data_IF_702308193984
#
_entry.id   IF_702308193984
#
_cell.length_a   1.000
_cell.length_b   1.000
_cell.length_c   1.000
_cell.angle_alpha   90.00
_cell.angle_beta   90.00
_cell.angle_gamma   90.00
#
_symmetry.space_group_name_H-M   'P 1'
#
loop_
_entity.id
_entity.type
_entity.pdbx_description
1 polymer ?
#
# COMPACT_ATOMS: atom_id res chain seq x y z
N UNK A 1 -10.95 -9.98 17.88
CA UNK A 1 -11.68 -10.45 16.77
C UNK A 1 -11.51 -8.91 15.72
N UNK A 2 -11.55 -9.47 14.70
CA UNK A 2 -11.32 -8.61 13.33
C UNK A 2 -12.43 -7.53 13.19
N UNK A 3 -12.91 -6.61 13.07
CA UNK A 3 -13.90 -5.56 12.55
C UNK A 3 -14.42 -6.01 11.23
N UNK A 4 -16.13 -6.21 11.19
CA UNK A 4 -16.18 -6.64 9.64
C UNK A 4 -17.00 -5.51 9.31
N UNK A 5 -16.95 -4.55 8.00
CA UNK A 5 -17.45 -3.56 7.71
C UNK A 5 -18.46 -3.78 5.85
N UNK A 6 -19.56 -4.08 6.35
CA UNK A 6 -20.19 -4.31 4.92
C UNK A 6 -20.67 -2.90 3.70
N UNK A 7 -20.75 -2.00 4.14
CA UNK A 7 -21.39 -0.51 3.28
C UNK A 7 -21.11 0.18 2.96
N UNK A 8 -19.47 0.18 2.91
CA UNK A 8 -18.65 1.42 2.36
C UNK A 8 -18.06 1.22 1.38
N UNK A 9 -17.95 0.32 0.43
CA UNK A 9 -16.95 0.04 -0.86
C UNK A 9 -17.74 -1.15 -1.60
N UNK A 10 -18.42 -0.30 -2.83
CA UNK A 10 -18.48 -1.67 -3.85
C UNK A 10 -17.62 -1.90 -4.95
N UNK A 11 -17.57 -3.28 -5.09
CA UNK A 11 -17.15 -3.78 -6.30
C UNK A 11 -18.38 -4.28 -7.30
N UNK A 12 -18.52 -3.24 -8.53
CA UNK A 12 -19.48 -3.06 -9.47
C UNK A 12 -20.72 -3.20 -8.94
N UNK A 13 -21.82 -3.83 -8.85
CA UNK A 13 -22.75 -3.35 -8.29
C UNK A 13 -23.44 -4.04 -6.76
N UNK A 14 -22.27 -4.52 -6.24
CA UNK A 14 -22.53 -4.81 -4.95
C UNK A 14 -21.72 -4.56 -3.74
N UNK A 15 -21.92 -4.45 -2.21
CA UNK A 15 -20.79 -3.99 -1.59
C UNK A 15 -20.07 -4.96 -1.32
N UNK A 16 -18.54 -4.90 -1.46
CA UNK A 16 -17.96 -5.93 -0.84
C UNK A 16 -17.67 -5.89 1.06
N UNK A 17 -16.86 -6.67 1.45
CA UNK A 17 -17.26 -6.86 2.79
C UNK A 17 -15.61 -6.48 3.23
N UNK A 18 -14.96 -5.22 3.80
CA UNK A 18 -14.05 -5.09 4.21
C UNK A 18 -13.48 -5.17 5.93
N UNK A 19 -12.49 -5.96 6.39
CA UNK A 19 -12.13 -6.72 7.19
C UNK A 19 -11.05 -5.96 7.58
N UNK A 20 -10.95 -5.60 8.99
CA UNK A 20 -10.46 -4.67 9.90
C UNK A 20 -10.98 -2.82 9.98
N UNK A 21 -10.27 -2.11 11.09
CA UNK A 21 -10.80 -0.49 10.53
C UNK A 21 -9.73 -0.14 9.97
N UNK A 22 -10.58 1.34 9.94
CA UNK A 22 -9.94 2.51 9.06
C UNK A 22 -8.67 3.14 9.77
N UNK A 23 -7.66 3.49 9.63
CA UNK A 23 -7.05 4.19 9.87
C UNK A 23 -6.86 5.68 10.11
N UNK A 24 -6.67 6.44 10.53
CA UNK A 24 -6.64 8.34 10.61
C UNK A 24 -5.36 8.91 10.41
N UNK A 25 -5.54 10.17 10.23
CA UNK A 25 -4.36 11.00 10.28
C UNK A 25 -3.91 11.21 11.60
N UNK A 26 -3.11 10.98 12.28
CA UNK A 26 -2.76 11.55 13.66
C UNK A 26 -2.08 9.95 14.33
N UNK A 27 -3.24 8.93 13.80
CA UNK A 27 -2.55 7.46 14.42
C UNK A 27 -1.37 7.11 14.62
N UNK A 28 -0.71 6.43 15.54
CA UNK A 28 0.39 5.78 14.79
C UNK A 28 -0.30 4.75 13.85
N UNK A 29 1.12 4.68 12.66
CA UNK A 29 0.86 3.59 11.66
C UNK A 29 1.03 2.28 12.35
N UNK A 30 0.08 1.58 12.36
CA UNK A 30 0.04 -0.48 12.54
C UNK A 30 1.22 -0.82 12.26
N UNK A 31 2.40 -1.04 13.09
CA UNK A 31 3.50 -2.15 12.11
C UNK A 31 2.57 -3.27 11.30
N UNK A 32 3.43 -4.11 10.33
CA UNK A 32 2.94 -5.02 9.85
C UNK A 32 4.19 -5.59 9.39
N UNK A 33 3.89 -7.18 8.94
CA UNK A 33 5.02 -8.17 8.39
C UNK A 33 4.86 -8.08 7.35
N UNK A 34 5.57 -8.54 6.06
CA UNK A 34 5.04 -8.83 4.50
C UNK A 34 6.19 -9.93 4.28
N UNK A 35 6.20 -10.28 2.96
CA UNK A 35 6.89 -11.64 2.90
C UNK A 35 7.34 -11.08 1.46
N UNK A 36 8.62 -11.53 1.30
CA UNK A 36 9.49 -10.97 -0.13
C UNK A 36 9.37 -12.36 -1.03
N UNK A 37 10.59 -12.10 -1.83
CA UNK A 37 10.75 -13.90 -2.54
C UNK A 37 11.83 -14.15 -1.92
N UNK A 38 11.59 -16.00 -1.92
CA UNK A 38 12.36 -16.74 -0.93
C UNK A 38 11.54 -16.99 0.14
N UNK A 39 10.63 -16.37 0.23
CA UNK A 39 9.83 -16.10 1.64
C UNK A 39 10.26 -15.79 2.99
N UNK A 40 11.22 -14.96 2.63
CA UNK A 40 11.66 -14.09 4.16
C UNK A 40 10.77 -13.39 4.49
N UNK A 41 10.51 -12.85 5.54
CA UNK A 41 9.74 -11.82 6.45
C UNK A 41 10.60 -10.37 6.54
N UNK A 42 9.76 -9.06 6.34
CA UNK A 42 10.44 -8.25 6.30
C UNK A 42 9.04 -7.37 7.13
N UNK A 43 9.84 -5.90 8.24
CA UNK A 43 8.64 -5.28 8.80
C UNK A 43 8.99 -3.44 7.58
N UNK A 44 7.72 -2.88 7.22
CA UNK A 44 8.82 -2.02 5.90
C UNK A 44 8.14 -0.47 7.07
N UNK A 45 8.03 -1.00 8.46
CA UNK A 45 8.06 0.40 9.29
C UNK A 45 9.42 0.55 10.16
N UNK A 46 9.91 -0.43 10.54
CA UNK A 46 11.16 -0.75 11.08
C UNK A 46 12.21 -0.60 10.08
N UNK A 47 12.36 -1.26 9.04
CA UNK A 47 13.02 -1.39 7.97
C UNK A 47 13.48 0.31 7.26
N UNK A 48 12.45 0.98 7.42
CA UNK A 48 12.68 2.40 7.04
C UNK A 48 12.45 3.28 7.95
N UNK A 49 12.54 3.14 9.24
CA UNK A 49 12.17 3.92 10.55
C UNK A 49 12.76 5.47 10.32
N UNK A 50 11.97 6.51 10.93
CA UNK A 50 12.73 7.55 10.50
C UNK A 50 12.84 8.14 9.69
N UNK A 51 12.29 7.42 8.17
CA UNK A 51 12.11 8.19 7.18
C UNK A 51 10.35 8.08 6.95
N UNK A 52 10.33 9.06 5.71
CA UNK A 52 9.25 9.23 5.39
C UNK A 52 8.33 7.46 4.56
N UNK A 53 7.41 7.25 4.53
CA UNK A 53 7.09 5.92 3.94
C UNK A 53 5.70 6.12 3.14
N UNK A 54 5.95 6.06 1.60
CA UNK A 54 4.40 6.10 1.23
C UNK A 54 4.39 4.35 1.32
N UNK A 55 3.26 4.47 1.56
CA UNK A 55 2.13 2.71 1.59
C UNK A 55 0.97 2.62 0.71
N UNK A 56 1.75 2.29 -0.86
CA UNK A 56 0.69 2.00 -1.85
C UNK A 56 0.00 1.08 -1.58
N UNK A 57 -1.56 0.43 -1.33
CA UNK A 57 -2.27 -0.72 -1.38
C UNK A 57 -2.93 -1.17 -2.89
N UNK A 58 -2.67 -1.69 -3.25
CA UNK A 58 -2.99 -2.20 -4.62
C UNK A 58 -3.75 -3.63 -4.88
N UNK A 59 -5.09 -4.19 -5.24
CA UNK A 59 -5.32 -5.16 -5.55
C UNK A 59 -4.56 -6.47 -6.45
N UNK A 60 -3.89 -6.08 -7.14
CA UNK A 60 -2.73 -6.98 -8.27
C UNK A 60 -2.05 -6.10 -9.38
N UNK A 61 -0.91 -6.33 -9.07
CA UNK A 61 -0.40 -5.97 -10.54
C UNK A 61 -0.18 -6.49 -11.42
N UNK A 62 -1.10 -7.42 -11.59
CA UNK A 62 -1.26 -7.49 -12.89
C UNK A 62 -2.88 -7.70 -13.29
N UNK A 63 -3.40 -6.33 -12.99
CA UNK A 63 -4.65 -5.55 -13.21
C UNK A 63 -3.51 -3.67 -13.56
N UNK A 64 -4.25 -3.55 -15.11
CA UNK A 64 -3.96 -2.51 -15.82
C UNK A 64 -3.76 -1.01 -14.62
N UNK A 65 -4.26 -0.86 -13.86
CA UNK A 65 -4.62 0.71 -12.56
C UNK A 65 -3.36 0.28 -11.77
N UNK A 66 -3.23 -0.72 -11.61
CA UNK A 66 -1.94 -1.22 -10.66
C UNK A 66 -0.93 -1.23 -11.29
N UNK A 67 -0.65 -2.12 -12.27
CA UNK A 67 0.30 -1.57 -13.37
C UNK A 67 0.68 -0.01 -13.39
N UNK A 68 0.13 0.65 -13.99
CA UNK A 68 0.33 2.36 -14.28
C UNK A 68 0.71 2.61 -12.55
N UNK A 69 -0.29 2.81 -11.68
CA UNK A 69 0.26 3.29 -10.45
C UNK A 69 1.60 3.07 -9.62
N UNK A 70 1.87 1.57 -9.82
CA UNK A 70 3.75 1.13 -9.48
C UNK A 70 4.41 2.04 -10.49
N UNK A 71 4.36 1.68 -11.93
CA UNK A 71 5.06 2.43 -12.68
C UNK A 71 5.17 3.82 -12.46
N UNK A 72 4.39 5.02 -12.19
CA UNK A 72 4.05 5.78 -12.00
C UNK A 72 4.76 6.75 -10.49
N UNK A 73 4.44 5.92 -9.12
CA UNK A 73 5.51 5.73 -8.37
C UNK A 73 6.88 5.81 -8.32
N UNK A 74 6.95 4.37 -8.91
CA UNK A 74 8.71 4.33 -9.57
C UNK A 74 9.56 5.48 -10.36
N UNK A 75 8.61 5.99 -10.86
CA UNK A 75 9.19 7.22 -11.65
C UNK A 75 9.54 8.68 -10.67
N UNK A 76 7.99 8.59 -10.13
CA UNK A 76 8.56 9.85 -8.88
C UNK A 76 9.56 9.45 -7.90
N UNK A 77 9.70 7.50 -7.54
CA UNK A 77 10.48 7.73 -6.55
C UNK A 77 11.77 8.29 -7.25
N UNK A 78 12.56 7.91 -8.46
CA UNK A 78 13.82 8.14 -8.66
C UNK A 78 13.94 9.98 -8.65
N UNK A 79 13.22 10.60 -8.46
CA UNK A 79 13.09 12.00 -8.46
C UNK A 79 13.15 12.73 -6.94
N UNK A 80 13.08 11.60 -5.85
CA UNK A 80 12.78 11.46 -4.63
C UNK A 80 13.45 11.76 -3.77
N UNK A 81 13.44 12.88 -2.70
CA UNK A 81 14.53 12.57 -1.55
C UNK A 81 15.29 10.92 -1.24
N UNK A 82 16.12 10.99 -0.54
CA UNK A 82 16.40 9.33 -0.18
C UNK A 82 15.67 9.10 1.31
N UNK A 83 15.55 10.16 1.71
CA UNK A 83 14.57 9.81 2.80
C UNK A 83 13.10 9.76 2.92
N UNK A 84 12.20 9.43 1.91
CA UNK A 84 11.17 9.20 1.34
C UNK A 84 11.18 7.41 0.79
N UNK A 85 10.73 6.95 1.15
CA UNK A 85 10.77 5.38 0.44
C UNK A 85 8.95 5.08 0.53
N UNK A 86 8.79 4.50 -0.97
CA UNK A 86 7.72 3.91 -1.43
C UNK A 86 7.52 2.73 -1.31
N UNK A 87 6.62 1.81 -0.84
CA UNK A 87 6.31 0.66 -0.65
C UNK A 87 5.07 0.22 -1.74
N UNK A 88 4.96 -0.69 -2.80
CA UNK A 88 3.75 -1.31 -3.04
C UNK A 88 3.23 -2.49 -2.64
N UNK A 89 2.11 -2.76 -2.15
CA UNK A 89 2.07 -3.96 -1.10
C UNK A 89 0.65 -4.42 -1.87
N UNK A 90 1.02 -5.68 -2.09
CA UNK A 90 -0.43 -6.37 -2.86
C UNK A 90 -0.87 -7.89 -2.23
N UNK A 91 -1.65 -8.74 -2.85
CA UNK A 91 -1.57 -10.42 -2.27
C UNK A 91 -0.96 -11.43 -3.12
N UNK A 92 -0.43 -10.08 -4.20
CA UNK A 92 0.05 -11.45 -5.11
C UNK A 92 1.21 -12.05 -4.59
N UNK A 93 1.26 -13.64 -4.67
CA UNK A 93 2.88 -13.95 -4.39
C UNK A 93 4.17 -13.10 -4.40
N UNK A 94 4.76 -13.60 -3.97
CA UNK A 94 6.28 -12.64 -3.90
C UNK A 94 7.18 -13.26 -5.59
N UNK A 95 7.38 -14.21 -5.70
CA UNK A 95 7.81 -14.61 -7.11
C UNK A 95 6.83 -13.66 -8.22
N UNK A 96 5.64 -13.88 -8.11
CA UNK A 96 4.95 -13.01 -9.48
C UNK A 96 5.34 -11.29 -9.42
N UNK A 97 5.44 -11.27 -8.27
CA UNK A 97 6.05 -9.99 -7.67
C UNK A 97 7.44 -9.41 -7.91
N UNK A 98 8.48 -10.31 -8.01
CA UNK A 98 9.57 -10.46 -8.25
C UNK A 98 9.56 -10.14 -9.97
N UNK A 99 8.88 -11.15 -10.87
CA UNK A 99 8.72 -11.62 -12.01
C UNK A 99 8.13 -10.18 -12.37
N UNK A 100 6.98 -9.51 -11.94
CA UNK A 100 6.34 -8.32 -12.77
C UNK A 100 7.56 -7.26 -12.65
N UNK A 101 8.31 -7.11 -11.63
CA UNK A 101 9.23 -6.08 -11.57
C UNK A 101 10.63 -5.81 -12.14
N UNK A 102 11.15 -7.16 -12.34
CA UNK A 102 11.84 -7.29 -13.85
C UNK A 102 11.70 -6.99 -15.15
N UNK A 103 10.15 -7.51 -15.20
CA UNK A 103 9.68 -7.04 -16.94
C UNK A 103 9.53 -5.76 -16.73
N UNK A 104 8.87 -5.10 -16.05
CA UNK A 104 8.23 -3.55 -15.67
C UNK A 104 9.78 -2.95 -15.71
N UNK A 105 11.27 -3.28 -15.04
CA UNK A 105 12.04 -1.98 -14.91
C UNK A 105 11.43 -1.71 -13.89
N UNK A 106 11.01 -1.93 -13.08
CA UNK A 106 10.72 -1.08 -10.95
C UNK A 106 11.25 -1.50 -10.53
N UNK A 107 12.06 -0.91 -10.05
CA UNK A 107 13.45 -0.76 -8.99
C UNK A 107 13.93 -0.11 -8.03
N UNK A 108 12.65 1.12 -8.22
CA UNK A 108 13.12 2.12 -7.29
C UNK A 108 12.25 2.42 -6.16
N UNK A 109 10.92 2.13 -6.24
CA UNK A 109 9.76 1.04 -5.11
C UNK A 109 10.03 -0.14 -4.76
N UNK A 110 9.77 -0.32 -3.42
CA UNK A 110 10.27 -1.80 -2.86
C UNK A 110 8.97 -2.37 -3.24
N UNK A 111 8.38 -3.43 -3.79
CA UNK A 111 6.68 -4.22 -3.66
C UNK A 111 7.36 -5.60 -2.66
N UNK A 112 6.31 -5.58 -1.77
CA UNK A 112 6.08 -6.58 -0.76
C UNK A 112 5.26 -7.22 -0.77
N UNK A 113 4.44 -8.27 -0.36
CA UNK A 113 3.42 -9.02 0.18
C UNK A 113 2.93 -9.46 1.44
N UNK A 114 1.43 -9.20 0.88
CA UNK A 114 0.54 -9.62 2.29
C UNK A 114 0.07 -10.60 1.90
N UNK A 115 0.15 -11.53 1.35
CA UNK A 115 -0.26 -12.71 0.99
C UNK A 115 -0.61 -13.81 1.88
N UNK A 116 0.81 -13.48 2.99
CA UNK A 116 0.58 -14.78 4.13
C UNK A 116 -0.17 -14.82 5.10
N UNK A 117 -0.43 -13.96 5.69
CA UNK A 117 -1.19 -13.12 6.88
C UNK A 117 -2.03 -12.18 6.94
N UNK A 118 -2.30 -11.64 5.76
CA UNK A 118 -2.76 -10.24 5.22
C UNK A 118 -2.58 -9.44 6.51
N UNK A 119 -1.88 -8.97 7.11
CA UNK A 119 -1.70 -7.93 8.24
C UNK A 119 -2.09 -6.69 8.14
N UNK A 120 -0.76 -6.19 6.94
CA UNK A 120 -1.49 -4.85 6.43
C UNK A 120 -3.08 -5.05 6.25
N UNK A 121 -3.64 -5.63 5.26
CA UNK A 121 -4.99 -5.88 4.80
C UNK A 121 -5.79 -5.33 6.05
N UNK A 122 -5.81 -6.37 7.04
CA UNK A 122 -6.74 -6.27 8.30
C UNK A 122 -6.35 -5.01 9.29
N UNK A 123 -5.11 -4.81 9.28
CA UNK A 123 -4.47 -4.24 10.37
C UNK A 123 -5.10 -2.05 10.13
N UNK A 124 -4.98 -2.18 8.37
CA UNK A 124 -5.04 -0.78 7.59
C UNK A 124 -6.31 -0.86 7.35
N UNK A 125 -7.50 -1.94 7.38
CA UNK A 125 -9.15 -1.76 7.12
C UNK A 125 -9.22 -2.38 5.23
N UNK A 126 -7.78 -2.21 4.33
CA UNK A 126 -8.26 -2.98 2.78
C UNK A 126 -8.48 -4.52 2.71
N UNK A 127 -8.61 -5.13 3.55
CA UNK A 127 -8.83 -6.55 2.89
C UNK A 127 -9.71 -6.71 2.07
N UNK A 128 -10.24 -6.94 1.08
CA UNK A 128 -11.73 -7.32 0.57
C UNK A 128 -11.43 -8.83 0.69
N UNK A 129 -12.83 -9.50 1.71
CA UNK A 129 -12.79 -10.74 1.72
C UNK A 129 -13.08 -11.35 0.94
N UNK A 130 -13.78 -11.40 -0.05
CA UNK A 130 -14.58 -12.02 -0.92
C UNK A 130 -13.69 -13.02 -2.03
N UNK A 131 -12.85 -11.65 -2.55
CA UNK A 131 -11.43 -11.93 -3.38
C UNK A 131 -10.14 -11.98 -2.52
N UNK A 132 -10.08 -12.07 -1.47
CA UNK A 132 -8.46 -11.80 -0.91
C UNK A 132 -7.55 -10.63 -1.66
N UNK A 133 -7.99 -9.83 -1.74
CA UNK A 133 -7.17 -8.90 -2.20
C UNK A 133 -7.29 -7.63 -1.51
N UNK A 134 -6.45 -5.97 -1.68
CA UNK A 134 -6.40 -4.73 -1.18
C UNK A 134 -7.19 -4.25 -1.67
N UNK A 135 -8.33 -3.28 -1.27
CA UNK A 135 -8.93 -2.27 -1.32
C UNK A 135 -7.67 -0.79 -1.74
N UNK A 136 -7.62 -0.72 -3.16
CA UNK A 136 -6.42 0.32 -3.67
C UNK A 136 -6.98 1.60 -2.16
N UNK A 137 -5.43 1.79 -1.67
CA UNK A 137 -5.40 3.13 -0.60
C UNK A 137 -4.18 3.40 -0.97
N UNK A 138 -3.56 4.80 -0.16
CA UNK A 138 -2.54 5.40 -0.23
C UNK A 138 -2.41 5.56 1.45
N UNK A 139 -1.13 5.56 1.82
CA UNK A 139 -1.24 6.34 3.55
C UNK A 139 0.62 6.80 3.25
N UNK A 140 0.49 7.36 4.35
CA UNK A 140 1.84 8.09 4.00
C UNK A 140 2.20 8.19 5.55
N UNK A 141 3.70 7.58 6.08
CA UNK A 141 3.99 7.73 7.37
C UNK A 141 5.20 8.40 7.55
N UNK A 142 4.68 9.51 8.96
CA UNK A 142 5.90 10.45 8.88
C UNK A 142 6.66 10.17 9.59
N UNK A 143 8.20 10.95 10.03
CA UNK A 143 9.27 10.13 10.43
C UNK A 143 9.15 10.12 12.23
N UNK A 144 8.02 10.17 12.83
CA UNK A 144 7.95 10.23 13.94
C UNK A 144 6.68 8.74 14.20
N UNK A 145 6.45 8.24 12.94
CA UNK A 145 5.72 6.42 12.87
C UNK A 145 4.64 7.09 12.66
N UNK A 146 3.79 8.43 12.91
CA UNK A 146 2.21 8.59 12.81
C UNK A 146 2.14 8.89 11.34
N UNK A 147 0.94 8.72 10.89
CA UNK A 147 0.39 8.77 9.62
C UNK A 147 -0.42 10.34 9.78
N UNK A 148 0.43 10.61 8.33
CA UNK A 148 0.24 12.53 7.96
C UNK A 148 -1.08 12.31 6.56
N UNK A 149 -0.97 11.14 5.99
CA UNK A 149 -1.82 10.73 4.91
C UNK A 149 -2.98 9.98 4.84
N UNK A 150 -3.99 9.59 4.63
CA UNK A 150 -4.95 8.91 4.61
C UNK A 150 -5.61 8.81 3.26
N UNK A 151 -5.64 8.13 2.46
CA UNK A 151 -6.52 7.86 1.04
C UNK A 151 -7.47 6.58 1.11
N UNK A 152 -8.27 6.36 1.13
CA UNK A 152 -9.39 5.19 0.73
C UNK A 152 -9.76 5.20 -0.81
N UNK A 153 -9.41 4.87 -1.88
CA UNK A 153 -9.86 4.92 -2.86
C UNK A 153 -11.44 4.85 -3.29
N UNK A 154 -12.37 5.25 -3.94
CA UNK A 154 -13.95 5.22 -3.85
C UNK A 154 -14.04 3.87 -4.61
N UNK A 155 -13.20 3.41 -5.74
CA UNK A 155 -13.53 2.51 -6.49
C UNK A 155 -11.83 1.77 -7.22
N UNK A 156 -12.07 0.45 -7.52
CA UNK A 156 -10.96 -0.48 -7.94
C UNK A 156 -10.05 0.21 -8.88
N UNK A 157 -10.81 1.20 -9.85
CA UNK A 157 -10.46 1.75 -11.03
C UNK A 157 -9.58 3.19 -10.85
N UNK A 158 -10.08 4.02 -9.60
CA UNK A 158 -9.90 5.08 -9.49
C UNK A 158 -8.34 5.26 -9.05
N UNK A 159 -7.32 6.10 -9.97
CA UNK A 159 -5.67 6.24 -9.59
C UNK A 159 -5.90 7.22 -8.34
N UNK A 160 -4.66 7.22 -7.48
CA UNK A 160 -4.52 8.35 -6.79
C UNK A 160 -4.02 9.37 -7.11
N UNK A 161 -4.21 10.31 -6.88
CA UNK A 161 -3.97 12.07 -7.20
C UNK A 161 -2.24 11.72 -6.61
N UNK A 162 -1.32 11.70 -7.52
CA UNK A 162 -0.14 11.44 -7.42
C UNK A 162 0.67 12.50 -7.12
N UNK A 163 0.74 13.76 -7.74
CA UNK A 163 1.24 15.32 -7.19
C UNK A 163 0.53 15.24 -5.73
N UNK A 164 -0.76 15.12 -5.27
CA UNK A 164 -0.81 15.46 -4.10
C UNK A 164 -0.06 14.58 -3.06
N UNK A 165 -0.29 13.14 -3.11
CA UNK A 165 0.42 12.49 -2.56
C UNK A 165 2.14 12.64 -2.46
N UNK A 166 2.77 12.90 -3.25
CA UNK A 166 4.58 13.42 -3.73
C UNK A 166 4.15 14.79 -2.66
N UNK A 167 3.56 15.58 -2.73
CA UNK A 167 3.20 17.06 -2.26
C UNK A 167 3.31 16.66 -0.71
N UNK A 168 2.19 15.69 -0.18
CA UNK A 168 2.39 15.15 1.20
C UNK A 168 3.26 14.64 1.61
N UNK A 169 3.61 13.79 0.86
CA UNK A 169 5.05 13.39 1.59
C UNK A 169 6.37 14.47 1.53
N UNK A 170 6.39 15.10 0.70
CA UNK A 170 7.70 16.48 1.15
C UNK A 170 7.71 17.21 2.31
N UNK A 171 5.83 17.43 2.43
CA UNK A 171 5.35 18.25 3.76
C UNK A 171 6.03 17.77 4.93
N UNK A 172 5.89 16.18 5.06
CA UNK A 172 6.08 15.28 6.00
C UNK A 172 7.74 15.15 6.38
N UNK A 173 8.43 15.60 5.45
CA UNK A 173 10.05 15.72 6.11
C UNK A 173 10.31 16.76 7.01
N UNK A 174 9.35 17.87 6.30
CA UNK A 174 9.40 18.96 7.22
C UNK A 174 9.38 18.84 9.15
#
# INVERSE_FOLDING_TARGET
MTTVRTDVFKLGDRFATLLGDEVKVGDMAPAFTSVVPGWGTVNPLEESKGKVIILSAVPSLDTDVCDRETRRFNEEAAKLDDDIVIYTISTDFPMAQKRWCGAAGVDKVKVVSDVVDAEFGTKYGVLIKERRYLRRSVFIVGRDGRLTYVNYLPTLGTEPDYEEVIQAAKEALK
#
